data_IF_925426432158
#
_entry.id   IF_925426432158
#
_cell.length_a   1.000
_cell.length_b   1.000
_cell.length_c   1.000
_cell.angle_alpha   90.00
_cell.angle_beta   90.00
_cell.angle_gamma   90.00
#
_symmetry.space_group_name_H-M   'P 1'
#
loop_
_entity.id
_entity.type
_entity.pdbx_description
1 polymer ?
#
# COMPACT_ATOMS: atom_id res chain seq x y z
N UNK A 1 -7.03 12.88 1.08
CA UNK A 1 -7.26 12.24 2.39
C UNK A 1 -6.37 12.81 3.36
N UNK A 2 -6.56 13.61 4.22
CA UNK A 2 -5.85 14.09 5.67
C UNK A 2 -6.09 12.75 6.90
N UNK A 3 -5.03 13.01 7.73
CA UNK A 3 -5.18 11.76 8.62
C UNK A 3 -6.46 11.37 9.44
N UNK A 4 -6.97 12.48 9.93
CA UNK A 4 -8.05 12.29 10.83
C UNK A 4 -9.56 11.64 9.82
N UNK A 5 -9.36 12.33 8.38
CA UNK A 5 -10.52 11.92 7.72
C UNK A 5 -10.40 10.10 7.69
N UNK A 6 -9.32 9.84 7.24
CA UNK A 6 -8.79 8.02 7.08
C UNK A 6 -8.85 7.42 8.58
N UNK A 7 -8.75 7.99 9.39
CA UNK A 7 -8.83 7.23 10.65
C UNK A 7 -10.68 6.98 10.91
N UNK A 8 -11.29 8.00 10.66
CA UNK A 8 -12.69 7.85 11.03
C UNK A 8 -13.33 6.75 9.72
N UNK A 9 -12.65 6.84 8.61
CA UNK A 9 -13.24 5.62 7.20
C UNK A 9 -13.13 4.58 7.62
N UNK A 10 -11.64 4.58 8.53
CA UNK A 10 -11.19 2.90 8.96
C UNK A 10 -12.24 1.93 9.50
N UNK A 11 -13.03 3.34 10.35
CA UNK A 11 -14.10 2.35 10.90
C UNK A 11 -16.13 2.41 10.47
N UNK A 12 -15.92 3.98 9.77
CA UNK A 12 -17.50 4.18 9.26
C UNK A 12 -17.64 3.91 8.19
N UNK A 13 -16.49 3.84 7.22
CA UNK A 13 -16.46 3.49 5.94
C UNK A 13 -15.96 2.04 5.08
N UNK A 14 -15.54 1.28 5.45
CA UNK A 14 -14.78 0.40 4.82
C UNK A 14 -14.64 0.07 3.36
N UNK A 15 -15.48 0.23 2.56
CA UNK A 15 -15.96 0.57 1.27
C UNK A 15 -14.83 1.77 0.46
N UNK A 16 -14.95 2.55 0.88
CA UNK A 16 -13.93 3.54 0.72
C UNK A 16 -12.53 3.61 1.14
N UNK A 17 -12.47 2.44 2.34
CA UNK A 17 -11.16 2.25 2.58
C UNK A 17 -10.23 1.29 1.38
N UNK A 18 -11.33 0.59 1.07
CA UNK A 18 -10.93 -0.56 0.70
C UNK A 18 -10.75 -0.45 -1.22
N UNK A 19 -11.29 0.26 -1.16
CA UNK A 19 -11.46 1.39 -2.82
C UNK A 19 -10.51 2.03 -3.16
N UNK A 20 -9.80 3.04 -1.85
CA UNK A 20 -8.55 3.61 -1.89
C UNK A 20 -7.22 2.84 -2.05
N UNK A 21 -7.44 1.86 -0.80
CA UNK A 21 -6.22 0.95 -1.47
C UNK A 21 -6.07 0.23 -2.79
N UNK A 22 -6.91 0.07 -2.82
CA UNK A 22 -6.77 -1.05 -4.23
C UNK A 22 -6.74 -0.01 -5.78
N UNK A 23 -7.12 1.62 -5.55
CA UNK A 23 -6.59 1.86 -6.31
C UNK A 23 -4.96 2.85 -6.34
N UNK A 24 -4.48 2.75 -5.06
CA UNK A 24 -3.28 2.95 -4.67
C UNK A 24 -2.08 2.02 -4.76
N UNK A 25 -2.87 0.57 -4.65
CA UNK A 25 -2.13 -0.50 -5.27
C UNK A 25 -1.82 -0.46 -6.84
N UNK A 26 -2.97 -0.44 -7.59
CA UNK A 26 -2.50 -0.76 -9.08
C UNK A 26 -1.85 0.90 -9.62
N UNK A 27 -1.87 2.04 -8.97
CA UNK A 27 -1.10 3.31 -9.09
C UNK A 27 0.64 2.97 -9.04
N UNK A 28 0.57 2.10 -8.13
CA UNK A 28 2.06 1.66 -7.60
C UNK A 28 2.46 1.03 -8.64
N UNK A 29 1.36 -0.07 -8.63
CA UNK A 29 2.00 -1.20 -9.88
C UNK A 29 2.43 -0.78 -11.19
N UNK A 30 1.58 0.52 -11.54
CA UNK A 30 1.59 0.80 -13.02
C UNK A 30 2.80 1.72 -13.52
N UNK A 31 3.54 2.44 -11.60
CA UNK A 31 4.68 3.10 -11.73
C UNK A 31 5.56 2.17 -11.96
N UNK A 32 5.98 1.65 -10.96
CA UNK A 32 6.99 0.45 -10.73
C UNK A 32 7.20 -0.29 -12.13
N UNK A 33 5.91 -0.64 -12.75
CA UNK A 33 6.09 -1.41 -14.16
C UNK A 33 7.23 -0.61 -14.81
N UNK A 34 6.28 0.70 -15.24
CA UNK A 34 7.27 1.95 -15.84
C UNK A 34 8.66 1.84 -15.62
N UNK A 35 9.06 1.85 -14.31
CA UNK A 35 10.36 2.03 -14.02
C UNK A 35 11.33 1.24 -13.84
N UNK A 36 10.89 -0.50 -13.85
CA UNK A 36 11.16 -1.38 -14.50
C UNK A 36 11.62 -1.42 -16.14
N UNK A 37 10.80 -1.34 -16.83
CA UNK A 37 10.92 -1.10 -18.32
C UNK A 37 12.01 0.19 -18.47
N UNK A 38 12.06 1.15 -17.89
CA UNK A 38 13.17 2.15 -17.29
C UNK A 38 14.45 1.62 -17.13
N UNK A 39 15.04 0.31 -17.19
CA UNK A 39 16.06 -0.47 -16.56
C UNK A 39 16.17 -0.85 -14.94
N UNK A 40 14.86 -0.31 -13.94
CA UNK A 40 14.99 -0.18 -12.66
C UNK A 40 15.21 -1.69 -12.28
N UNK A 41 15.71 -2.23 -11.53
CA UNK A 41 16.44 -3.61 -10.97
C UNK A 41 16.02 -3.84 -9.46
N UNK A 42 16.19 -3.25 -8.72
CA UNK A 42 15.96 -2.57 -7.19
C UNK A 42 14.59 -2.07 -7.01
N UNK A 43 13.75 -2.54 -6.31
CA UNK A 43 11.99 -1.29 -5.84
C UNK A 43 11.85 -1.56 -4.05
N UNK A 44 12.16 -0.57 -3.67
CA UNK A 44 11.82 -0.53 -2.37
C UNK A 44 10.44 0.74 -1.98
N UNK A 45 9.83 0.41 -1.62
CA UNK A 45 8.70 0.68 -0.85
C UNK A 45 8.75 1.00 0.54
N UNK A 46 9.28 2.57 0.88
CA UNK A 46 9.19 2.73 2.00
C UNK A 46 8.25 3.56 2.63
N UNK A 47 7.16 3.54 3.78
CA UNK A 47 5.94 4.15 4.23
C UNK A 47 6.18 4.37 5.65
N UNK A 48 6.83 5.44 5.82
CA UNK A 48 6.32 5.61 7.86
C UNK A 48 4.67 6.01 8.29
N UNK A 49 4.48 4.19 8.76
CA UNK A 49 2.86 3.66 9.47
C UNK A 49 3.61 3.26 10.46
N UNK A 50 4.47 3.42 11.29
CA UNK A 50 4.49 2.80 12.59
C UNK A 50 5.51 3.88 13.27
N UNK A 51 5.45 4.43 14.47
CA UNK A 51 6.33 4.70 15.47
C UNK A 51 7.03 4.51 16.70
N UNK A 52 7.77 4.29 17.59
CA UNK A 52 8.23 3.75 18.95
C UNK A 52 6.72 3.25 19.58
N UNK A 53 5.98 3.98 19.38
CA UNK A 53 5.05 3.57 20.22
C UNK A 53 3.71 2.50 19.91
N UNK A 54 4.39 1.97 18.28
CA UNK A 54 3.60 1.09 17.50
C UNK A 54 2.83 1.94 16.00
N UNK A 55 1.82 1.28 15.81
CA UNK A 55 1.71 1.54 14.60
C UNK A 55 0.03 3.10 14.55
N UNK A 56 0.42 3.74 13.20
CA UNK A 56 -0.76 4.61 13.10
C UNK A 56 -2.24 3.96 13.15
N UNK A 57 -2.23 2.65 12.66
CA UNK A 57 -3.44 2.26 12.99
C UNK A 57 -3.32 1.38 13.29
N UNK A 58 -4.50 0.45 14.00
CA UNK A 58 -4.81 -0.45 14.57
C UNK A 58 -4.07 -1.81 13.74
N UNK A 59 -3.60 -2.68 14.58
CA UNK A 59 -2.63 -3.90 13.33
C UNK A 59 -3.71 -4.50 12.47
N UNK A 60 -4.83 -5.05 13.29
CA UNK A 60 -6.00 -5.36 12.08
C UNK A 60 -6.36 -4.70 10.87
N UNK A 61 -6.06 -3.46 10.89
CA UNK A 61 -6.39 -2.57 9.75
C UNK A 61 -5.41 -3.28 8.83
N UNK A 62 -4.14 -3.05 9.04
CA UNK A 62 -2.65 -3.35 8.79
C UNK A 62 -3.22 -4.79 7.77
N UNK A 63 -3.51 -6.03 8.72
CA UNK A 63 -3.52 -7.28 8.31
C UNK A 63 -4.67 -7.39 7.37
N UNK A 64 -5.67 -6.80 7.38
CA UNK A 64 -7.18 -6.56 6.44
C UNK A 64 -6.60 -5.59 5.33
N UNK A 65 -5.86 -4.26 5.22
CA UNK A 65 -6.00 -3.77 3.90
C UNK A 65 -4.72 -3.64 3.66
N UNK A 66 -3.38 -3.30 4.42
CA UNK A 66 -2.16 -3.00 4.05
C UNK A 66 -1.37 -4.74 3.39
N UNK A 67 -1.67 -5.46 4.30
CA UNK A 67 -0.69 -6.80 3.38
C UNK A 67 -1.18 -7.02 2.40
N UNK A 68 -2.17 -7.41 1.79
CA UNK A 68 -2.66 -7.89 0.74
C UNK A 68 -2.31 -6.84 -0.48
N UNK A 69 -2.32 -5.70 0.07
CA UNK A 69 -1.45 -4.96 -0.99
C UNK A 69 -0.16 -5.09 -1.68
N UNK A 70 0.39 -4.52 -0.47
CA UNK A 70 1.98 -4.91 -0.23
C UNK A 70 2.55 -6.03 -0.97
N UNK A 71 1.80 -7.63 -0.96
CA UNK A 71 1.77 -8.86 -1.64
C UNK A 71 1.97 -8.49 -3.02
N UNK A 72 0.64 -8.24 -3.33
CA UNK A 72 0.48 -7.82 -4.58
C UNK A 72 1.45 -7.15 -5.53
N UNK A 73 1.84 -6.24 -4.71
CA UNK A 73 3.06 -5.30 -5.47
C UNK A 73 4.34 -6.01 -5.84
N UNK A 74 4.32 -6.63 -4.39
CA UNK A 74 6.09 -7.56 -4.24
C UNK A 74 5.99 -8.24 -5.49
N UNK A 75 4.29 -9.07 -5.87
CA UNK A 75 4.29 -10.39 -6.72
C UNK A 75 4.13 -10.06 -8.36
N UNK A 76 4.15 -8.92 -8.51
CA UNK A 76 4.26 -7.90 -9.58
C UNK A 76 5.24 -7.56 -9.91
N UNK A 77 6.21 -7.24 -9.10
CA UNK A 77 7.85 -7.30 -9.16
C UNK A 77 8.74 -8.22 -9.76
N UNK A 78 8.29 -9.09 -8.87
CA UNK A 78 8.60 -10.21 -8.89
C UNK A 78 8.87 -11.03 -10.44
N UNK A 79 7.26 -11.01 -11.31
CA UNK A 79 7.19 -11.63 -12.37
C UNK A 79 7.77 -10.93 -13.06
N UNK A 80 8.39 -9.57 -13.11
CA UNK A 80 9.50 -8.63 -14.06
C UNK A 80 10.67 -8.99 -13.78
N UNK A 81 11.47 -10.14 -12.89
CA UNK A 81 12.42 -9.99 -12.81
C UNK A 81 13.50 -9.46 -12.16
N UNK A 82 12.57 -8.58 -10.92
CA UNK A 82 13.03 -7.07 -9.69
C UNK A 82 13.31 -8.56 -8.42
#
# INVERSE_FOLDING_TARGET
MGMNAFARALRKNPLLIEERFEQTTEFVIGLFKTYAEAGAKIFFEGGDIAFKSGPLINPKYISQYVLPCMKRVTEAVHEWGG
#
